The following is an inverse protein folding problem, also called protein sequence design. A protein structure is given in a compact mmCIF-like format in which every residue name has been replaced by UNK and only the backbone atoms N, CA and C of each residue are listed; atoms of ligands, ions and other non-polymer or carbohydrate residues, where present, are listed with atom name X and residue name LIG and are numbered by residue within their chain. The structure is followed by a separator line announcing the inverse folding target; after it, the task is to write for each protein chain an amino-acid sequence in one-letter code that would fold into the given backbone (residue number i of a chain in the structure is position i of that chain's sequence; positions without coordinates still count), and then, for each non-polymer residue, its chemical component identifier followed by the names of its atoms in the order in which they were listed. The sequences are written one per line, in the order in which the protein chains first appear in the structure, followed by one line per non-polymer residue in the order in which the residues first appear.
data_IF_073855695704
#
_entry.id   IF_073855695704
#
_cell.length_a   1.000
_cell.length_b   1.000
_cell.length_c   1.000
_cell.angle_alpha   90.00
_cell.angle_beta   90.00
_cell.angle_gamma   90.00
#
_symmetry.space_group_name_H-M   'P 1'
#
loop_
_entity.id
_entity.type
_entity.pdbx_description
1 polymer ?
#
# COMPACT_ATOMS: atom_id res chain seq x y z
N UNK A 1 22.42 -4.79 -7.86
CA UNK A 1 21.34 -5.06 -7.53
C UNK A 1 20.57 -3.83 -7.45
N UNK A 2 21.05 -2.66 -6.61
CA UNK A 2 20.20 -1.28 -6.46
C UNK A 2 20.60 -0.20 -7.38
N UNK A 3 21.43 -0.56 -8.38
CA UNK A 3 21.29 0.43 -9.67
C UNK A 3 20.38 0.21 -10.78
N UNK A 4 20.12 -1.35 -10.52
CA UNK A 4 19.48 -1.44 -12.02
C UNK A 4 17.90 -1.63 -11.58
N UNK A 5 16.83 -1.75 -10.26
CA UNK A 5 16.39 -1.52 -9.65
C UNK A 5 15.55 -0.01 -9.98
N UNK A 6 16.45 0.99 -9.66
CA UNK A 6 16.13 2.31 -9.68
C UNK A 6 16.06 2.85 -11.28
N UNK A 7 16.43 2.29 -11.71
CA UNK A 7 17.01 2.29 -13.39
C UNK A 7 15.22 2.35 -14.13
N UNK A 8 14.81 0.96 -13.62
CA UNK A 8 13.74 0.31 -14.44
C UNK A 8 12.65 0.94 -13.30
N UNK A 9 12.36 1.61 -12.08
CA UNK A 9 11.39 2.39 -11.53
C UNK A 9 11.16 3.67 -12.08
N UNK A 10 12.32 4.44 -12.43
CA UNK A 10 12.45 5.76 -13.31
C UNK A 10 11.74 5.50 -14.57
N UNK A 11 11.92 4.86 -15.38
CA UNK A 11 11.52 4.22 -16.68
C UNK A 11 10.13 3.80 -16.74
N UNK A 12 9.51 2.94 -15.87
CA UNK A 12 8.21 2.78 -15.73
C UNK A 12 7.66 3.92 -15.51
N UNK A 13 8.43 5.31 -14.31
CA UNK A 13 6.93 6.22 -13.60
C UNK A 13 7.27 6.68 -15.42
N UNK A 14 8.01 6.86 -16.02
CA UNK A 14 7.93 7.95 -16.94
C UNK A 14 7.13 7.82 -18.21
N UNK A 15 6.87 5.96 -18.56
CA UNK A 15 6.49 5.58 -19.51
C UNK A 15 4.58 5.89 -18.81
N UNK A 16 4.25 5.40 -17.58
CA UNK A 16 2.79 5.94 -17.04
C UNK A 16 2.52 7.41 -17.30
N UNK A 17 3.27 8.24 -16.87
CA UNK A 17 3.27 9.70 -16.78
C UNK A 17 3.07 10.46 -18.56
N UNK A 18 3.45 9.51 -19.07
CA UNK A 18 3.32 9.54 -20.53
C UNK A 18 2.43 9.13 -21.73
N UNK A 19 1.98 7.97 -21.58
CA UNK A 19 0.93 7.17 -22.28
C UNK A 19 -0.66 7.58 -21.99
N UNK A 20 -0.84 8.55 -21.26
CA UNK A 20 -2.05 8.99 -20.84
C UNK A 20 -2.37 10.49 -21.30
N UNK A 21 -3.11 10.96 -22.14
CA UNK A 21 -3.61 12.18 -22.90
C UNK A 21 -4.43 12.72 -21.27
N UNK A 22 -3.79 13.43 -20.86
CA UNK A 22 -4.64 14.20 -19.93
C UNK A 22 -6.41 14.70 -20.11
N UNK A 23 -6.81 14.18 -19.19
CA UNK A 23 -8.55 14.64 -19.50
C UNK A 23 -8.88 15.87 -19.64
N UNK A 24 -7.93 16.81 -19.97
CA UNK A 24 -8.23 18.33 -20.08
C UNK A 24 -7.96 18.41 -21.66
N UNK A 25 -6.65 17.23 -22.04
CA UNK A 25 -6.29 18.02 -23.22
C UNK A 25 -7.11 16.94 -24.46
N UNK A 26 -8.04 15.78 -24.08
CA UNK A 26 -8.62 15.03 -24.17
C UNK A 26 -10.04 15.31 -25.47
N UNK A 27 -10.14 15.70 -26.51
CA UNK A 27 -11.02 16.44 -27.31
C UNK A 27 -12.26 15.65 -26.81
N UNK A 28 -12.24 14.38 -26.75
CA UNK A 28 -13.71 13.57 -26.86
C UNK A 28 -14.33 13.98 -25.01
N UNK A 29 -13.33 13.45 -24.33
CA UNK A 29 -13.83 14.03 -23.18
C UNK A 29 -14.37 15.85 -22.68
N UNK A 30 -13.48 16.45 -23.65
CA UNK A 30 -13.87 17.78 -23.32
C UNK A 30 -15.54 17.86 -24.02
N UNK A 31 -16.00 17.48 -25.39
CA UNK A 31 -16.82 17.32 -25.84
C UNK A 31 -18.06 17.25 -25.46
N UNK A 32 -17.74 15.23 -24.70
CA UNK A 32 -18.35 15.27 -23.70
C UNK A 32 -18.84 15.85 -22.19
N UNK A 33 -17.86 16.38 -22.04
CA UNK A 33 -18.13 17.47 -20.44
C UNK A 33 -19.25 18.56 -21.26
N UNK A 34 -19.68 18.97 -22.45
CA UNK A 34 -19.63 20.52 -23.22
C UNK A 34 -21.09 20.09 -23.02
N UNK A 35 -21.07 18.34 -23.50
CA UNK A 35 -22.62 18.04 -24.31
C UNK A 35 -23.46 17.85 -22.71
N UNK A 36 -23.04 18.04 -21.68
CA UNK A 36 -23.53 17.50 -20.30
C UNK A 36 -23.64 16.10 -19.91
N UNK A 37 -22.82 14.86 -21.02
CA UNK A 37 -22.96 14.08 -20.71
C UNK A 37 -22.11 13.28 -19.27
N UNK A 38 -21.02 14.12 -19.06
CA UNK A 38 -20.11 13.83 -17.69
C UNK A 38 -20.38 15.08 -16.88
N UNK A 39 -20.74 14.70 -15.69
CA UNK A 39 -20.56 15.47 -14.81
C UNK A 39 -19.63 15.62 -14.74
N UNK A 40 -18.91 16.76 -14.26
CA UNK A 40 -17.76 16.62 -13.14
C UNK A 40 -17.99 16.49 -12.16
N UNK A 41 -16.96 16.00 -11.63
CA UNK A 41 -17.37 15.45 -10.27
C UNK A 41 -16.91 16.39 -9.05
N UNK A 42 -18.39 17.80 -8.81
CA UNK A 42 -18.33 18.50 -8.27
C UNK A 42 -18.23 18.46 -7.15
N UNK A 43 -16.64 19.24 -6.40
CA UNK A 43 -16.32 18.63 -4.43
C UNK A 43 -16.47 17.31 -4.37
N UNK A 44 -14.99 16.93 -4.25
CA UNK A 44 -14.93 15.70 -3.43
C UNK A 44 -16.19 15.37 -2.17
N UNK A 45 -16.94 14.69 -2.71
CA UNK A 45 -18.32 14.65 -1.70
C UNK A 45 -17.42 14.10 -0.06
N UNK A 46 -17.60 15.19 0.82
CA UNK A 46 -16.81 15.08 2.03
C UNK A 46 -18.08 13.52 2.28
N UNK A 47 -16.72 12.84 2.26
CA UNK A 47 -16.41 11.44 2.57
C UNK A 47 -16.90 11.15 4.35
N UNK A 48 -18.08 11.02 4.56
CA UNK A 48 -17.94 11.16 6.07
C UNK A 48 -17.09 10.08 6.39
N UNK A 49 -16.62 10.48 7.60
CA UNK A 49 -15.50 9.30 8.07
C UNK A 49 -16.01 8.51 8.55
N UNK A 50 -16.67 7.55 8.62
CA UNK A 50 -17.40 5.95 9.29
C UNK A 50 -16.65 5.68 10.60
N UNK A 51 -16.74 5.58 12.27
CA UNK A 51 -16.47 5.12 12.59
C UNK A 51 -15.96 3.58 11.99
N UNK A 52 -15.85 2.88 11.31
CA UNK A 52 -15.41 1.87 10.86
C UNK A 52 -13.83 2.40 10.22
N UNK A 53 -13.97 3.63 9.53
CA UNK A 53 -12.10 3.93 9.13
C UNK A 53 -11.31 4.49 10.06
N UNK A 54 -11.78 4.90 11.35
CA UNK A 54 -11.13 5.20 12.15
C UNK A 54 -10.38 4.15 12.73
N UNK A 55 -11.63 2.49 13.09
CA UNK A 55 -10.67 1.61 13.46
C UNK A 55 -9.95 1.12 12.63
N UNK A 56 -10.08 0.30 10.69
CA UNK A 56 -9.00 0.86 10.28
C UNK A 56 -7.72 0.94 10.24
N UNK A 57 -7.71 2.43 10.36
CA UNK A 57 -6.78 2.98 10.64
C UNK A 57 -5.37 2.73 11.71
N UNK A 58 -6.64 2.60 12.95
CA UNK A 58 -5.95 2.49 14.32
C UNK A 58 -5.28 0.63 13.86
N UNK A 59 -6.01 -0.34 13.32
CA UNK A 59 -5.37 -1.43 12.94
C UNK A 59 -4.01 -1.27 11.94
N UNK A 60 -4.05 -0.56 11.32
CA UNK A 60 -2.84 -0.32 10.50
C UNK A 60 -1.68 0.23 11.15
N UNK A 61 -2.02 1.11 12.06
CA UNK A 61 -0.44 2.28 12.65
C UNK A 61 -0.44 1.01 13.85
N UNK A 62 -1.14 -0.37 14.02
CA UNK A 62 -0.55 -1.10 14.71
C UNK A 62 0.04 -2.45 14.46
N UNK A 63 -0.11 -2.67 12.94
CA UNK A 63 0.71 -3.32 12.52
C UNK A 63 1.64 -2.55 12.02
N UNK A 64 2.12 -1.45 11.40
CA UNK A 64 3.17 -1.06 11.44
C UNK A 64 4.14 -0.92 12.26
N UNK A 65 3.41 -0.64 13.66
CA UNK A 65 4.25 -0.45 15.13
C UNK A 65 4.45 -2.00 15.83
N UNK A 66 3.61 -3.10 14.96
CA UNK A 66 4.41 -4.68 15.10
C UNK A 66 5.82 -4.25 14.27
N UNK A 67 5.47 -3.91 13.04
CA UNK A 67 6.78 -4.08 12.37
C UNK A 67 8.39 -3.45 13.24
N UNK A 68 7.88 -2.35 13.37
CA UNK A 68 8.94 -1.24 13.77
C UNK A 68 9.80 -1.80 15.28
N UNK A 69 8.60 -2.40 16.35
CA UNK A 69 9.08 -3.35 17.24
C UNK A 69 10.29 -3.87 16.83
N UNK A 70 9.78 -5.00 15.75
CA UNK A 70 10.18 -6.13 15.22
C UNK A 70 11.74 -6.20 14.97
N UNK A 71 11.54 -5.03 14.58
CA UNK A 71 13.20 -4.22 13.49
C UNK A 71 13.65 -3.91 14.75
N UNK A 72 13.38 -3.31 15.63
CA UNK A 72 13.86 -2.61 16.85
C UNK A 72 14.90 -3.34 17.70
N UNK A 73 14.29 -4.81 17.86
CA UNK A 73 14.72 -5.54 18.82
C UNK A 73 15.73 -6.93 17.86
N UNK A 74 16.77 -6.27 17.32
CA UNK A 74 17.92 -7.68 16.84
C UNK A 74 17.72 -8.83 18.10
N UNK A 75 17.89 -8.91 18.78
CA UNK A 75 17.77 -10.20 19.53
C UNK A 75 15.98 -11.32 19.47
N UNK A 76 15.15 -10.65 18.26
CA UNK A 76 14.03 -11.44 18.31
C UNK A 76 14.24 -12.08 16.61
N UNK A 77 15.43 -11.71 16.21
CA UNK A 77 15.88 -13.59 15.56
C UNK A 77 15.97 -14.83 16.84
N UNK A 78 14.71 -15.38 16.83
CA UNK A 78 14.38 -16.16 17.56
C UNK A 78 15.42 -17.32 17.14
N UNK A 79 16.27 -17.55 17.33
CA UNK A 79 17.62 -19.16 16.96
C UNK A 79 16.92 -20.15 17.04
N UNK A 80 15.99 -20.53 16.56
CA UNK A 80 15.63 -22.29 17.22
C UNK A 80 16.58 -23.09 16.72
N UNK A 81 16.86 -24.40 17.72
CA UNK A 81 17.71 -24.91 17.60
C UNK A 81 17.44 -26.42 16.90
N UNK A 82 16.80 -26.83 15.70
CA UNK A 82 16.90 -27.91 15.04
C UNK A 82 17.40 -28.72 14.16
N UNK A 83 17.41 -29.69 15.52
CA UNK A 83 18.62 -31.18 14.88
C UNK A 83 20.21 -30.30 14.92
N UNK A 84 20.58 -29.75 15.76
CA UNK A 84 21.73 -28.97 15.97
C UNK A 84 22.06 -28.54 15.25
N UNK A 85 21.50 -27.37 14.40
CA UNK A 85 21.76 -26.09 13.76
C UNK A 85 20.38 -25.02 13.95
N UNK A 86 21.32 -24.39 14.31
CA UNK A 86 20.77 -22.51 14.69
C UNK A 86 20.28 -22.48 13.29
N UNK A 87 19.07 -22.04 13.32
CA UNK A 87 17.99 -21.80 11.85
C UNK A 87 17.48 -20.46 12.74
N UNK A 88 17.49 -19.28 12.17
CA UNK A 88 17.06 -17.91 12.38
C UNK A 88 15.63 -17.76 11.44
N UNK A 89 14.46 -17.25 12.00
CA UNK A 89 13.89 -16.78 11.16
C UNK A 89 14.33 -15.97 10.17
N UNK A 90 13.88 -15.97 9.52
CA UNK A 90 14.04 -14.78 8.33
C UNK A 90 12.94 -13.40 8.10
N UNK A 91 13.79 -12.34 8.76
CA UNK A 91 13.23 -11.01 9.17
C UNK A 91 12.03 -10.81 7.72
N UNK A 92 12.47 -10.95 6.71
CA UNK A 92 11.95 -11.01 5.81
C UNK A 92 10.54 -11.40 5.41
N UNK A 93 10.31 -13.18 6.29
CA UNK A 93 9.03 -13.67 6.49
C UNK A 93 7.99 -13.27 7.64
N UNK A 94 9.32 -12.76 8.46
CA UNK A 94 8.39 -11.96 9.81
C UNK A 94 7.61 -10.72 9.41
N UNK A 95 8.02 -10.03 8.59
CA UNK A 95 7.39 -8.72 7.75
C UNK A 95 6.49 -9.23 6.68
N UNK A 96 6.46 -10.36 6.01
CA UNK A 96 5.51 -10.47 5.64
C UNK A 96 4.18 -11.33 5.75
N UNK A 97 4.47 -12.05 6.96
CA UNK A 97 3.47 -12.29 7.62
C UNK A 97 2.65 -11.14 8.24
N UNK A 98 3.24 -10.28 8.82
CA UNK A 98 2.42 -8.62 9.54
C UNK A 98 1.84 -8.10 7.75
N UNK A 99 2.34 -7.83 7.05
CA UNK A 99 1.66 -6.99 5.87
C UNK A 99 0.43 -8.24 5.51
N UNK A 100 0.82 -9.25 5.33
CA UNK A 100 -0.47 -10.30 4.79
C UNK A 100 -1.40 -10.24 5.76
N UNK A 101 -1.15 -10.60 7.47
CA UNK A 101 -2.34 -10.35 8.27
C UNK A 101 -2.94 -9.57 8.58
N UNK A 102 -2.18 -8.22 8.34
CA UNK A 102 -3.07 -6.93 9.03
C UNK A 102 -4.20 -6.29 8.08
N UNK A 103 -3.71 -6.68 6.46
CA UNK A 103 -5.23 -6.10 5.69
C UNK A 103 -6.36 -7.22 6.11
N UNK A 104 -6.08 -8.39 6.67
CA UNK A 104 -6.84 -9.42 6.38
C UNK A 104 -8.00 -9.12 7.58
N UNK A 105 -7.40 -9.06 9.19
CA UNK A 105 -7.73 -8.24 9.72
C UNK A 105 -8.97 -7.22 10.03
N UNK A 106 -8.19 -6.27 8.98
CA UNK A 106 -8.96 -4.92 8.16
C UNK A 106 -10.16 -5.02 8.00
N UNK A 107 -10.39 -5.84 7.10
CA UNK A 107 -11.07 -5.75 6.14
C UNK A 107 -12.25 -7.23 6.29
N UNK A 108 -11.74 -7.90 7.46
CA UNK A 108 -12.51 -9.17 8.81
C UNK A 108 -13.40 -8.18 9.50
N UNK A 109 -12.67 -7.02 10.00
CA UNK A 109 -13.37 -6.14 10.98
C UNK A 109 -13.93 -4.98 10.74
N UNK A 110 -13.54 -4.49 9.46
CA UNK A 110 -13.95 -2.97 9.08
C UNK A 110 -14.78 -2.69 7.99
N UNK A 111 -14.70 -3.81 7.68
CA UNK A 111 -15.45 -3.74 5.83
C UNK A 111 -17.37 -4.48 6.10
#
# INVERSE_FOLDING_TARGET
MWPAYLSGLHDWCLVGLIDGERLNDDLEYQNRLVQGLVQPTGSAVKSEVTGYAKMSVAFFMIGVAGVVALELIPSSHQSWVVKGFREQLNMALAIEMIMLSVPVLIVLCCL
#
